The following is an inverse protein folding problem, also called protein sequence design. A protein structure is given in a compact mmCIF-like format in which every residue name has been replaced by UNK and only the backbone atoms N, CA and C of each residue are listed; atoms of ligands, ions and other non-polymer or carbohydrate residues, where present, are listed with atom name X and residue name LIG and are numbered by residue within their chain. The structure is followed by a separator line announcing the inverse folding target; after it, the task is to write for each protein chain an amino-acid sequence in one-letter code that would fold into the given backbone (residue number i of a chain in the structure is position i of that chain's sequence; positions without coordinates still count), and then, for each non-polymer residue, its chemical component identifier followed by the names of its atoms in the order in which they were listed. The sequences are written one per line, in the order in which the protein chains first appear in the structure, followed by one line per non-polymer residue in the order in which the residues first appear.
data_IF_759041045488
#
_entry.id   IF_759041045488
#
_cell.length_a   1.000
_cell.length_b   1.000
_cell.length_c   1.000
_cell.angle_alpha   90.00
_cell.angle_beta   90.00
_cell.angle_gamma   90.00
#
_symmetry.space_group_name_H-M   'P 1'
#
loop_
_entity.id
_entity.type
_entity.pdbx_description
1 polymer ?
#
# COMPACT_ATOMS: atom_id res chain seq x y z
N UNK A 1 31.85 -18.10 7.15
CA UNK A 1 32.50 -17.69 6.21
C UNK A 1 33.00 -19.23 5.18
N UNK A 2 32.97 -19.02 3.70
CA UNK A 2 33.02 -19.81 3.02
C UNK A 2 32.12 -21.55 2.37
N UNK A 3 30.80 -21.68 1.75
CA UNK A 3 31.44 -22.24 0.18
C UNK A 3 31.69 -23.42 -0.12
N UNK A 4 30.78 -23.97 -0.42
CA UNK A 4 30.91 -24.67 -1.97
C UNK A 4 31.75 -25.93 -1.77
N UNK A 5 30.91 -27.42 -2.24
CA UNK A 5 32.01 -27.79 -3.31
C UNK A 5 31.40 -28.97 -4.53
N UNK A 6 31.74 -29.17 -5.19
CA UNK A 6 31.59 -29.11 -6.43
C UNK A 6 31.70 -30.45 -7.37
N UNK A 7 31.44 -30.69 -8.28
CA UNK A 7 30.79 -31.58 -9.52
C UNK A 7 31.03 -33.24 -10.18
N UNK A 8 30.15 -33.40 -11.03
CA UNK A 8 30.44 -33.98 -11.84
C UNK A 8 31.65 -35.08 -11.97
N UNK A 9 31.17 -36.23 -12.27
CA UNK A 9 31.99 -37.36 -13.49
C UNK A 9 31.10 -38.38 -13.83
N UNK A 10 31.47 -38.78 -15.06
CA UNK A 10 31.02 -39.73 -15.75
C UNK A 10 31.85 -41.05 -15.30
N UNK A 11 31.42 -42.19 -16.00
CA UNK A 11 31.83 -43.72 -16.25
C UNK A 11 30.95 -44.59 -17.69
N UNK A 12 31.23 -44.99 -18.24
CA UNK A 12 30.57 -46.03 -19.50
C UNK A 12 30.63 -47.57 -18.68
N UNK A 13 30.22 -48.12 -19.48
CA UNK A 13 30.63 -49.56 -19.88
C UNK A 13 30.02 -50.09 -20.88
N UNK A 14 30.44 -50.83 -22.25
CA UNK A 14 30.26 -51.73 -23.05
C UNK A 14 30.09 -53.12 -23.32
N UNK A 15 29.43 -53.94 -23.78
CA UNK A 15 29.71 -55.20 -24.34
C UNK A 15 28.73 -55.65 -25.03
N UNK A 16 29.00 -55.75 -26.07
CA UNK A 16 28.60 -56.71 -27.41
C UNK A 16 28.03 -57.87 -27.28
N UNK A 17 27.63 -58.77 -28.69
CA UNK A 17 26.56 -58.67 -29.57
C UNK A 17 25.47 -59.75 -29.51
N UNK A 18 24.74 -60.35 -30.14
CA UNK A 18 23.83 -61.10 -31.84
C UNK A 18 22.58 -61.14 -31.38
N UNK A 19 22.10 -60.61 -32.77
CA UNK A 19 21.23 -60.58 -33.93
C UNK A 19 19.99 -61.51 -34.00
N UNK A 20 18.97 -60.68 -33.95
CA UNK A 20 17.58 -61.11 -35.14
C UNK A 20 16.97 -59.88 -35.77
N UNK A 21 16.89 -59.92 -36.93
CA UNK A 21 15.99 -58.67 -37.67
C UNK A 21 14.51 -59.03 -37.90
N UNK A 22 13.56 -58.24 -38.58
CA UNK A 22 12.35 -58.10 -39.28
C UNK A 22 11.49 -57.32 -38.15
N UNK A 23 10.96 -55.73 -38.47
CA UNK A 23 10.54 -55.62 -39.81
C UNK A 23 10.22 -53.78 -38.95
N UNK A 24 10.31 -52.88 -39.64
CA UNK A 24 9.50 -51.84 -40.03
C UNK A 24 9.18 -50.71 -38.70
N UNK A 25 9.02 -49.50 -39.17
CA UNK A 25 8.69 -48.29 -38.41
C UNK A 25 9.32 -46.51 -37.61
N UNK A 26 9.68 -46.40 -38.66
CA UNK A 26 9.55 -44.74 -38.15
C UNK A 26 10.37 -44.10 -37.49
N UNK A 27 11.26 -43.28 -37.91
CA UNK A 27 12.75 -42.09 -36.96
C UNK A 27 10.74 -41.11 -36.19
N UNK A 28 11.19 -40.77 -34.88
CA UNK A 28 10.47 -39.93 -33.93
C UNK A 28 11.55 -39.88 -32.81
N UNK A 29 11.90 -38.53 -32.98
CA UNK A 29 12.88 -37.91 -31.99
C UNK A 29 11.58 -37.46 -30.87
N UNK A 30 12.08 -37.68 -29.37
CA UNK A 30 10.69 -36.85 -28.54
C UNK A 30 11.13 -36.05 -28.50
N UNK A 31 10.81 -35.21 -29.22
CA UNK A 31 10.54 -33.20 -29.16
C UNK A 31 10.14 -33.37 -27.50
N UNK A 32 10.26 -32.57 -26.76
CA UNK A 32 9.73 -32.48 -25.39
C UNK A 32 8.95 -31.24 -25.42
N UNK A 33 7.67 -31.14 -25.78
CA UNK A 33 7.07 -30.05 -26.03
C UNK A 33 6.95 -29.47 -24.62
N UNK A 34 8.14 -28.14 -24.16
CA UNK A 34 7.71 -27.87 -23.53
C UNK A 34 6.00 -26.72 -23.19
N UNK A 35 4.93 -27.37 -22.53
CA UNK A 35 3.70 -27.20 -22.04
C UNK A 35 3.69 -25.30 -22.26
N UNK A 36 3.52 -24.80 -22.52
CA UNK A 36 3.91 -22.64 -22.24
C UNK A 36 2.83 -23.05 -20.84
N UNK A 37 4.16 -23.07 -19.77
CA UNK A 37 3.35 -22.79 -18.42
C UNK A 37 2.19 -20.84 -18.53
N UNK A 38 0.61 -21.29 -17.84
CA UNK A 38 0.04 -20.56 -17.85
C UNK A 38 1.02 -19.12 -17.39
N UNK A 39 1.28 -18.12 -18.06
CA UNK A 39 1.53 -16.65 -17.72
C UNK A 39 0.72 -16.34 -16.45
N UNK A 40 0.96 -15.63 -15.38
CA UNK A 40 0.27 -15.01 -14.30
C UNK A 40 -0.52 -14.05 -14.81
N UNK A 41 -2.12 -14.22 -14.04
CA UNK A 41 -2.61 -13.09 -14.45
C UNK A 41 -2.19 -12.18 -13.97
N UNK A 42 -2.43 -10.52 -14.35
CA UNK A 42 -2.26 -9.15 -13.59
C UNK A 42 -2.65 -8.93 -12.39
N UNK A 43 -1.75 -8.00 -11.87
CA UNK A 43 -2.15 -8.10 -10.21
C UNK A 43 -3.18 -6.86 -10.67
N UNK A 44 -3.98 -6.79 -9.40
CA UNK A 44 -4.93 -5.58 -9.53
C UNK A 44 -4.38 -4.30 -9.14
N UNK A 45 -5.19 -3.51 -9.66
CA UNK A 45 -5.04 -2.09 -9.96
C UNK A 45 -5.04 -1.51 -8.28
N UNK A 46 -3.96 -0.32 -7.56
CA UNK A 46 -4.11 -0.06 -6.41
C UNK A 46 -4.96 0.62 -6.48
N UNK A 47 -5.74 0.92 -5.20
CA UNK A 47 -7.19 1.02 -4.91
C UNK A 47 -7.56 2.72 -4.52
N UNK A 48 -8.28 3.46 -4.93
CA UNK A 48 -8.81 5.03 -4.96
C UNK A 48 -9.65 5.36 -3.27
N UNK A 49 -9.96 3.85 -2.80
CA UNK A 49 -10.84 3.75 -2.00
C UNK A 49 -10.31 3.00 -0.34
N UNK A 50 -10.62 3.06 0.71
CA UNK A 50 -10.37 2.22 1.43
C UNK A 50 -11.63 1.90 2.32
N UNK A 51 -12.49 1.16 2.47
CA UNK A 51 -13.77 0.68 3.01
C UNK A 51 -13.23 -0.08 4.55
N UNK A 52 -11.99 -0.40 4.61
CA UNK A 52 -11.86 -1.33 5.88
C UNK A 52 -10.33 -1.19 6.51
N UNK A 53 -10.05 -1.44 7.73
CA UNK A 53 -9.04 -1.31 8.63
C UNK A 53 -8.19 -1.86 8.08
N UNK A 54 -7.04 -1.32 8.42
CA UNK A 54 -5.83 -1.76 7.91
C UNK A 54 -4.66 -1.38 8.21
N UNK A 55 -3.32 -1.79 7.26
CA UNK A 55 -2.40 -1.02 6.94
C UNK A 55 -2.29 -1.17 5.60
N UNK A 56 -2.24 -0.41 4.56
CA UNK A 56 -1.75 -0.03 3.02
C UNK A 56 -0.82 0.33 2.80
N UNK A 57 -0.33 -0.04 1.43
CA UNK A 57 1.21 0.27 0.80
C UNK A 57 0.48 0.95 -0.18
N UNK A 58 1.39 2.26 -0.47
CA UNK A 58 1.35 3.39 -1.36
C UNK A 58 1.86 2.55 -2.14
N UNK A 59 0.91 3.00 -3.29
CA UNK A 59 1.25 2.59 -5.13
C UNK A 59 1.07 1.12 -5.43
N UNK A 60 0.78 0.41 -3.96
CA UNK A 60 0.74 -0.86 -4.13
C UNK A 60 -1.10 -1.29 -4.10
N UNK A 61 -1.23 -0.77 -2.69
CA UNK A 61 -2.80 -1.63 -2.37
C UNK A 61 -3.24 -0.05 -2.36
N UNK A 62 -2.70 0.95 -2.39
CA UNK A 62 -3.90 2.32 -2.51
C UNK A 62 -3.00 3.51 -3.14
N UNK A 63 -3.77 3.98 -4.08
CA UNK A 63 -3.13 5.16 -4.39
C UNK A 63 -2.27 6.34 -3.84
N UNK A 64 -1.16 7.04 -4.69
CA UNK A 64 -1.16 8.30 -3.71
C UNK A 64 -1.97 9.97 -3.83
N UNK A 65 -2.26 10.21 -3.00
CA UNK A 65 -2.80 11.62 -3.23
C UNK A 65 -3.90 12.39 -2.14
N UNK A 66 -4.85 12.84 -1.90
CA UNK A 66 -5.34 13.32 -0.49
C UNK A 66 -6.78 12.51 -0.61
N UNK A 67 -6.55 12.03 0.51
CA UNK A 67 -7.83 11.35 1.00
C UNK A 67 -8.83 11.87 1.98
N UNK A 68 -10.05 11.49 1.93
CA UNK A 68 -10.94 12.09 2.79
C UNK A 68 -12.02 11.01 3.54
N UNK A 69 -12.43 11.09 4.60
CA UNK A 69 -13.08 10.63 5.54
C UNK A 69 -14.22 10.77 5.97
N UNK A 70 -15.26 10.83 6.23
CA UNK A 70 -16.33 11.51 7.43
C UNK A 70 -15.99 11.34 8.79
N UNK A 71 -15.40 10.74 9.25
CA UNK A 71 -14.62 10.72 11.11
C UNK A 71 -14.56 9.42 11.30
N UNK A 72 -14.96 8.98 12.53
CA UNK A 72 -15.20 7.65 12.93
C UNK A 72 -16.57 6.77 12.59
N UNK A 73 -16.53 5.46 13.04
CA UNK A 73 -17.94 4.76 12.57
C UNK A 73 -18.23 5.28 14.16
N UNK A 74 -19.67 4.82 13.97
CA UNK A 74 -20.26 4.98 15.38
C UNK A 74 -19.64 4.41 16.47
N UNK A 75 -19.94 5.25 17.95
CA UNK A 75 -19.42 5.11 19.26
C UNK A 75 -18.03 5.05 18.73
N UNK A 76 -17.12 5.51 18.32
CA UNK A 76 -15.55 5.16 18.09
C UNK A 76 -15.17 6.60 17.94
N UNK A 77 -13.75 6.66 17.77
CA UNK A 77 -12.67 7.21 17.37
C UNK A 77 -11.99 6.73 16.20
N UNK A 78 -11.77 7.47 15.45
CA UNK A 78 -11.18 7.20 13.89
C UNK A 78 -9.66 7.47 13.93
N UNK A 79 -8.73 6.63 13.77
CA UNK A 79 -7.54 6.48 14.11
C UNK A 79 -6.96 6.47 13.03
N UNK A 80 -5.73 7.27 12.44
CA UNK A 80 -4.50 7.25 10.95
C UNK A 80 -3.24 7.27 11.59
N UNK A 81 -2.77 6.59 10.71
CA UNK A 81 -1.24 7.17 10.66
C UNK A 81 -0.82 7.02 9.25
N UNK A 82 0.61 8.14 8.63
CA UNK A 82 1.49 7.65 7.95
C UNK A 82 2.44 7.03 7.96
N UNK A 83 3.38 6.14 7.94
CA UNK A 83 4.93 6.13 8.02
C UNK A 83 5.60 6.16 6.28
N UNK A 84 6.35 6.36 7.00
CA UNK A 84 7.62 6.72 5.86
C UNK A 84 8.23 5.62 4.90
N UNK A 85 9.04 5.72 3.94
CA UNK A 85 9.59 4.92 3.06
C UNK A 85 10.88 4.70 4.23
N UNK A 86 11.53 5.88 5.13
CA UNK A 86 12.50 5.41 6.07
C UNK A 86 11.66 4.79 7.45
N UNK A 87 10.40 4.54 7.52
CA UNK A 87 10.17 3.27 8.29
C UNK A 87 9.95 4.27 9.89
N UNK A 88 9.69 5.46 9.81
CA UNK A 88 9.13 7.12 10.68
C UNK A 88 7.61 7.40 10.66
N UNK A 89 7.22 7.28 11.40
CA UNK A 89 5.91 8.17 11.64
C UNK A 89 6.10 9.56 10.81
N UNK A 90 5.56 9.88 10.04
CA UNK A 90 5.03 10.85 9.22
C UNK A 90 4.16 11.59 9.76
N UNK A 91 2.91 11.12 10.11
CA UNK A 91 1.91 11.59 10.71
C UNK A 91 0.77 10.95 11.27
N UNK A 92 -0.06 11.58 12.13
CA UNK A 92 -1.26 10.43 12.60
C UNK A 92 -2.38 11.57 13.67
N UNK A 93 -3.61 11.10 13.71
CA UNK A 93 -4.40 11.36 14.22
C UNK A 93 -5.35 10.88 15.02
N UNK A 94 -6.15 10.93 16.05
CA UNK A 94 -6.85 10.35 16.24
C UNK A 94 -8.09 11.22 16.71
N UNK A 95 -9.27 11.16 15.69
CA UNK A 95 -10.40 12.70 16.07
C UNK A 95 -11.40 11.20 15.79
N UNK A 96 -12.76 12.58 16.47
CA UNK A 96 -14.12 12.27 16.67
C UNK A 96 -14.99 13.37 15.47
N UNK A 97 -13.98 14.00 14.74
CA UNK A 97 -14.38 14.47 13.55
C UNK A 97 -13.79 14.10 12.10
N UNK A 98 -15.09 14.78 11.05
CA UNK A 98 -14.14 14.08 9.21
C UNK A 98 -12.63 14.32 9.39
N UNK A 99 -12.22 13.79 8.90
CA UNK A 99 -10.41 13.81 8.31
C UNK A 99 -10.48 13.86 7.18
N UNK A 100 -9.40 14.59 7.11
CA UNK A 100 -8.49 14.78 5.58
C UNK A 100 -7.07 14.64 5.28
N UNK A 101 -6.13 14.09 4.53
CA UNK A 101 -5.01 13.42 4.79
C UNK A 101 -4.63 13.23 3.25
N UNK A 102 -3.07 14.24 3.54
CA UNK A 102 -2.30 13.46 2.14
C UNK A 102 -1.36 12.79 1.97
N UNK A 103 -1.40 11.78 1.03
CA UNK A 103 -0.71 10.35 1.43
C UNK A 103 0.39 10.61 0.40
N UNK A 104 1.79 10.88 0.88
CA UNK A 104 2.77 11.50 -0.70
C UNK A 104 2.48 9.86 -1.00
N UNK A 105 3.28 9.45 -2.41
CA UNK A 105 4.09 8.38 -2.89
C UNK A 105 5.31 8.05 -2.47
N UNK A 106 6.05 8.90 -1.41
CA UNK A 106 7.06 8.56 -0.79
C UNK A 106 6.95 7.36 0.70
N UNK A 107 5.29 7.70 0.74
CA UNK A 107 4.97 6.97 2.23
C UNK A 107 5.18 5.61 1.87
N UNK A 108 5.72 4.67 3.03
CA UNK A 108 5.68 3.63 3.28
C UNK A 108 3.90 2.49 2.88
N UNK A 109 3.21 3.15 4.25
CA UNK A 109 2.38 2.74 4.33
C UNK A 109 1.30 4.07 5.18
N UNK A 110 -0.10 3.39 4.90
CA UNK A 110 -0.87 3.84 5.64
C UNK A 110 -2.10 3.36 6.15
N UNK A 111 -2.20 3.62 7.46
CA UNK A 111 -2.95 2.30 8.47
C UNK A 111 -4.01 3.39 8.75
N UNK A 112 -5.38 2.74 8.76
CA UNK A 112 -6.69 3.47 9.52
C UNK A 112 -7.06 2.37 10.32
N UNK A 113 -7.84 2.69 11.23
CA UNK A 113 -9.04 1.94 11.89
C UNK A 113 -9.66 3.00 12.99
N UNK A 114 -10.98 2.21 12.65
CA UNK A 114 -12.44 2.81 13.10
C UNK A 114 -12.94 4.04 12.22
N UNK A 115 -12.68 4.50 11.46
CA UNK A 115 -12.82 5.12 10.25
C UNK A 115 -14.14 4.63 9.47
N UNK A 116 -14.84 5.66 9.09
CA UNK A 116 -15.89 5.76 7.88
C UNK A 116 -14.64 5.22 6.65
N UNK A 117 -14.90 5.03 5.56
CA UNK A 117 -14.54 5.15 4.01
C UNK A 117 -13.91 6.11 3.89
N UNK A 118 -12.39 6.03 3.41
CA UNK A 118 -11.19 6.78 2.83
C UNK A 118 -11.67 6.87 1.59
N UNK A 119 -11.67 7.96 0.59
CA UNK A 119 -11.92 8.44 -0.50
C UNK A 119 -11.41 9.14 -1.05
N UNK A 120 -10.55 8.87 -2.23
CA UNK A 120 -9.36 9.53 -2.97
C UNK A 120 -9.94 10.86 -3.91
N UNK A 121 -9.52 12.13 -3.17
CA UNK A 121 -10.37 13.19 -3.92
C UNK A 121 -10.16 13.04 -5.24
N UNK A 122 -11.17 13.65 -6.15
CA UNK A 122 -10.94 13.29 -7.97
C UNK A 122 -9.16 14.27 -8.38
N UNK A 123 -9.01 15.38 -7.49
CA UNK A 123 -7.58 15.77 -7.99
C UNK A 123 -6.32 15.10 -7.47
N UNK A 124 -6.29 14.02 -6.72
CA UNK A 124 -5.36 13.22 -6.16
C UNK A 124 -4.31 13.85 -5.89
N UNK A 125 -3.14 14.09 -6.44
CA UNK A 125 -2.17 14.34 -5.72
C UNK A 125 -2.19 15.75 -5.92
N UNK A 126 -2.63 16.33 -7.19
CA UNK A 126 -2.76 17.21 -7.50
C UNK A 126 -3.61 18.75 -6.63
N UNK A 127 -4.35 17.97 -5.39
CA UNK A 127 -5.37 18.71 -4.91
C UNK A 127 -4.05 19.67 -3.61
N UNK A 128 -4.53 20.69 -3.74
CA UNK A 128 -3.89 21.21 -1.96
C UNK A 128 -3.93 20.27 -1.06
N UNK A 129 -2.70 20.75 -0.30
CA UNK A 129 -2.46 19.92 0.87
C UNK A 129 -3.85 20.31 1.77
N UNK A 130 -4.52 19.24 2.75
CA UNK A 130 -5.29 20.24 3.60
C UNK A 130 -4.77 21.02 4.32
N UNK A 131 -5.44 22.28 4.77
CA UNK A 131 -5.05 23.17 5.66
C UNK A 131 -4.58 22.60 6.95
N UNK A 132 -3.55 23.17 7.45
CA UNK A 132 -2.80 22.90 8.70
C UNK A 132 -4.06 22.74 9.65
N UNK A 133 -4.51 22.53 10.76
CA UNK A 133 -4.69 22.83 12.15
C UNK A 133 -4.77 24.41 12.64
N UNK A 134 -5.52 25.22 12.95
CA UNK A 134 -5.65 26.60 13.67
C UNK A 134 -4.58 26.52 14.88
N UNK A 135 -3.64 27.64 14.51
CA UNK A 135 -2.38 27.68 15.31
C UNK A 135 -3.15 28.86 16.54
N UNK A 136 -2.43 27.99 17.68
CA UNK A 136 -3.16 28.49 19.10
C UNK A 136 -3.61 30.36 19.60
N UNK A 137 -2.42 31.12 18.29
CA UNK A 137 -2.47 32.52 18.51
C UNK A 137 -3.99 32.46 17.59
N UNK A 138 -4.16 31.87 16.45
CA UNK A 138 -5.45 32.21 15.60
C UNK A 138 -6.68 31.96 16.26
N UNK A 139 -6.99 31.33 17.12
CA UNK A 139 -7.69 30.59 18.89
C UNK A 139 -7.40 31.64 19.21
N UNK A 140 -7.01 32.43 19.97
CA UNK A 140 -6.79 33.50 21.07
C UNK A 140 -7.40 34.86 20.27
N UNK A 141 -7.20 34.76 19.40
CA UNK A 141 -7.32 35.79 18.14
C UNK A 141 -8.86 35.82 18.15
N UNK A 142 -9.76 34.71 18.03
CA UNK A 142 -11.07 34.17 17.58
C UNK A 142 -11.69 34.54 19.46
N UNK A 143 -11.25 34.24 20.15
CA UNK A 143 -11.33 34.54 22.23
C UNK A 143 -11.05 36.08 22.07
N UNK A 144 -10.83 36.92 21.57
CA UNK A 144 -10.39 37.98 22.45
C UNK A 144 -11.91 38.94 22.19
N UNK A 145 -12.68 39.15 20.90
CA UNK A 145 -14.01 39.82 21.21
C UNK A 145 -15.16 39.38 22.16
N UNK A 146 -14.78 38.01 22.53
CA UNK A 146 -15.51 37.58 23.65
C UNK A 146 -15.05 37.81 24.66
N UNK A 147 -14.09 38.19 25.23
CA UNK A 147 -13.50 38.96 26.42
C UNK A 147 -14.08 40.15 26.79
N UNK A 148 -14.25 40.99 25.40
CA UNK A 148 -14.60 42.38 25.66
C UNK A 148 -15.55 43.15 25.62
N UNK A 149 -16.56 42.31 25.98
CA UNK A 149 -17.72 42.77 26.43
C UNK A 149 -18.72 42.74 27.98
N UNK A 150 -17.35 43.00 28.75
CA UNK A 150 -17.96 44.01 29.93
C UNK A 150 -17.24 45.44 29.90
N UNK A 151 -18.54 45.86 29.40
CA UNK A 151 -18.63 47.52 29.62
C UNK A 151 -19.02 47.59 31.11
N UNK A 152 -17.89 48.23 31.54
CA UNK A 152 -17.88 48.89 32.94
C UNK A 152 -18.79 49.63 33.16
N UNK A 153 -19.83 50.18 34.67
CA UNK A 153 -21.00 50.80 34.39
C UNK A 153 -20.11 52.54 34.05
N UNK A 154 -20.85 53.17 33.08
CA UNK A 154 -20.60 54.88 33.27
C UNK A 154 -20.36 55.58 34.25
N UNK A 155 -19.80 56.43 34.35
CA UNK A 155 -19.87 56.98 35.96
C UNK A 155 -21.03 57.84 35.59
#
# INVERSE_FOLDING_TARGET
MKVTRPPGGLASVAVTPAVAVLTAGFLGAGIASAEPEPSPAPAPAPASTIDKDGTYKIGVDILPGTYTSSGPIPDSACYWKRTGGDGKLVDNALTKKPASVRIEATDASFTTNECQTWTLSACGTACPPPPPPPGPLEILGQLTPMLGAAKGPKP
#
